data_IF_169087958673
#
_entry.id   IF_169087958673
#
_cell.length_a   1.000
_cell.length_b   1.000
_cell.length_c   1.000
_cell.angle_alpha   90.00
_cell.angle_beta   90.00
_cell.angle_gamma   90.00
#
_symmetry.space_group_name_H-M   'P 1'
#
loop_
_entity.id
_entity.type
_entity.pdbx_description
1 polymer ?
#
# COMPACT_ATOMS: atom_id res chain seq x y z
N UNK A 1 -57.79 -1.05 -36.55
CA UNK A 1 -58.76 -2.51 -36.91
C UNK A 1 -58.37 -3.53 -36.07
N UNK A 2 -59.15 -4.24 -35.20
CA UNK A 2 -59.12 -5.42 -34.37
C UNK A 2 -58.83 -6.58 -34.94
N UNK A 3 -58.63 -7.25 -34.56
CA UNK A 3 -59.49 -7.93 -33.11
C UNK A 3 -58.65 -9.07 -32.42
N UNK A 4 -58.70 -8.53 -31.08
CA UNK A 4 -59.24 -8.91 -29.94
C UNK A 4 -59.71 -10.17 -30.18
N UNK A 5 -59.02 -11.24 -28.66
CA UNK A 5 -59.65 -13.05 -28.83
C UNK A 5 -60.07 -13.13 -27.25
N UNK A 6 -61.13 -13.18 -27.01
CA UNK A 6 -61.68 -13.65 -25.84
C UNK A 6 -61.87 -15.33 -26.02
N UNK A 7 -61.38 -15.81 -24.50
CA UNK A 7 -62.38 -17.03 -24.04
C UNK A 7 -61.29 -17.53 -22.77
N UNK A 8 -61.75 -17.28 -21.91
CA UNK A 8 -62.68 -18.06 -20.39
C UNK A 8 -62.38 -19.74 -20.73
N UNK A 9 -61.63 -19.84 -19.50
CA UNK A 9 -62.46 -20.84 -18.52
C UNK A 9 -61.86 -21.65 -17.22
N UNK A 10 -62.38 -21.31 -15.56
CA UNK A 10 -62.06 -22.02 -14.60
C UNK A 10 -62.34 -23.23 -14.58
N UNK A 11 -61.26 -23.52 -13.93
CA UNK A 11 -61.23 -25.29 -13.42
C UNK A 11 -61.16 -24.96 -11.79
N UNK A 12 -61.75 -25.10 -10.59
CA UNK A 12 -61.51 -25.61 -9.28
C UNK A 12 -59.99 -25.80 -8.55
N UNK A 13 -60.77 -24.94 -7.21
CA UNK A 13 -59.78 -25.63 -6.04
C UNK A 13 -59.66 -26.52 -5.43
N UNK A 14 -58.26 -26.79 -5.05
CA UNK A 14 -57.62 -28.09 -4.08
C UNK A 14 -57.18 -27.25 -3.24
N UNK A 15 -58.22 -27.69 -1.99
CA UNK A 15 -57.24 -27.29 -0.46
C UNK A 15 -56.28 -28.72 -0.19
N UNK A 16 -55.31 -28.39 -0.26
CA UNK A 16 -54.06 -29.52 0.05
C UNK A 16 -53.62 -28.76 1.42
N UNK A 17 -54.37 -29.58 2.42
CA UNK A 17 -53.86 -29.34 3.70
C UNK A 17 -52.47 -29.93 4.02
N UNK A 18 -51.57 -29.14 3.65
CA UNK A 18 -50.32 -29.86 4.53
C UNK A 18 -49.86 -29.62 5.60
N UNK A 19 -50.11 -30.42 6.74
CA UNK A 19 -49.13 -30.26 8.21
C UNK A 19 -47.58 -30.09 7.66
N UNK A 20 -47.12 -28.66 8.55
CA UNK A 20 -46.22 -28.12 8.48
C UNK A 20 -45.60 -29.50 9.56
N UNK A 21 -44.14 -30.20 9.21
CA UNK A 21 -43.61 -31.03 9.96
C UNK A 21 -42.81 -30.25 10.57
N UNK A 22 -42.11 -29.63 11.92
CA UNK A 22 -40.93 -28.95 12.30
C UNK A 22 -39.97 -29.88 12.72
N UNK A 23 -39.53 -29.54 11.80
CA UNK A 23 -38.10 -30.57 11.61
C UNK A 23 -36.72 -29.42 12.81
N UNK A 24 -36.17 -29.59 13.36
CA UNK A 24 -35.32 -29.12 14.30
C UNK A 24 -34.33 -28.31 13.32
N UNK A 25 -34.40 -26.62 13.65
CA UNK A 25 -33.92 -25.83 12.87
C UNK A 25 -32.07 -25.81 13.51
N UNK A 26 -31.34 -26.43 13.32
CA UNK A 26 -30.01 -26.36 13.60
C UNK A 26 -29.59 -24.68 13.10
N UNK A 27 -29.32 -24.17 14.26
CA UNK A 27 -29.11 -22.96 13.76
C UNK A 27 -27.22 -22.74 13.94
N UNK A 28 -27.12 -22.71 12.46
CA UNK A 28 -25.47 -22.38 12.21
C UNK A 28 -25.08 -21.32 12.34
N UNK A 29 -24.91 -21.13 13.78
CA UNK A 29 -23.45 -20.52 14.27
C UNK A 29 -22.43 -19.56 13.00
N UNK A 30 -23.28 -18.57 12.67
CA UNK A 30 -22.25 -18.00 11.47
C UNK A 30 -21.36 -17.43 12.70
N UNK A 31 -20.25 -18.09 13.02
CA UNK A 31 -19.01 -17.06 12.91
C UNK A 31 -18.47 -16.77 11.74
N UNK A 32 -18.83 -14.83 12.47
CA UNK A 32 -18.38 -13.87 11.93
C UNK A 32 -17.42 -13.53 11.99
N UNK A 33 -16.65 -13.73 10.46
CA UNK A 33 -15.28 -14.05 10.41
C UNK A 33 -15.03 -12.01 10.79
N UNK A 34 -14.38 -12.18 11.26
CA UNK A 34 -13.97 -10.62 11.86
C UNK A 34 -12.85 -10.36 10.59
N UNK A 35 -13.45 -8.97 9.65
CA UNK A 35 -12.81 -8.51 8.46
C UNK A 35 -11.65 -8.20 8.96
N UNK A 36 -10.84 -8.48 8.70
CA UNK A 36 -9.25 -7.66 9.03
C UNK A 36 -9.28 -6.02 8.87
N UNK A 37 -8.91 -5.27 9.73
CA UNK A 37 -9.21 -4.01 9.36
C UNK A 37 -8.01 -3.68 7.97
N UNK A 38 -8.39 -3.05 7.47
CA UNK A 38 -7.81 -2.61 5.94
C UNK A 38 -6.51 -1.55 6.70
N UNK A 39 -5.18 -1.87 6.26
CA UNK A 39 -4.19 -1.20 6.93
C UNK A 39 -3.94 0.30 6.65
N UNK A 40 -3.98 1.11 7.80
CA UNK A 40 -3.77 2.86 7.95
C UNK A 40 -3.58 2.99 7.09
N UNK A 41 -2.56 3.45 6.31
CA UNK A 41 -1.65 3.87 5.30
C UNK A 41 -0.67 2.95 5.05
N UNK A 42 -0.69 3.03 3.38
CA UNK A 42 0.77 2.44 2.83
C UNK A 42 1.86 2.80 2.38
N UNK A 43 2.86 3.11 3.01
CA UNK A 43 4.32 3.76 2.62
C UNK A 43 5.23 2.45 2.07
N UNK A 44 6.53 3.19 1.24
CA UNK A 44 7.42 2.96 0.73
C UNK A 44 9.01 3.13 0.94
N UNK A 45 9.49 2.02 1.95
CA UNK A 45 10.56 2.33 2.36
C UNK A 45 11.82 2.26 1.13
N UNK A 46 12.74 3.19 1.16
CA UNK A 46 13.96 2.88 -0.03
C UNK A 46 15.06 2.93 1.22
N UNK A 47 15.56 1.74 0.88
CA UNK A 47 16.61 1.19 1.54
C UNK A 47 18.32 1.51 0.45
N UNK A 48 19.19 2.38 0.83
CA UNK A 48 20.65 2.41 -0.13
C UNK A 48 21.67 1.74 0.64
N UNK A 49 22.93 1.27 -0.01
CA UNK A 49 23.70 0.89 0.95
C UNK A 49 25.01 1.66 -0.07
N UNK A 50 25.79 2.25 0.55
CA UNK A 50 26.56 3.14 0.14
C UNK A 50 28.16 2.45 -0.26
N UNK A 51 28.85 3.52 -1.08
CA UNK A 51 30.66 2.84 -0.85
C UNK A 51 31.34 3.47 -0.05
N UNK A 52 32.73 2.44 0.78
CA UNK A 52 33.00 3.17 1.56
C UNK A 52 33.70 3.98 2.29
N UNK A 53 34.52 5.07 0.60
CA UNK A 53 34.23 6.48 0.64
C UNK A 53 33.06 7.62 0.49
N UNK A 54 32.09 7.42 0.99
CA UNK A 54 31.31 7.90 0.54
C UNK A 54 31.40 9.55 1.17
N UNK A 55 32.21 9.79 2.08
CA UNK A 55 31.57 11.04 2.40
C UNK A 55 32.83 12.28 1.55
N UNK A 56 33.36 11.57 0.78
CA UNK A 56 34.56 12.18 -0.22
C UNK A 56 33.71 12.57 -1.02
N UNK A 57 32.82 11.09 -1.84
CA UNK A 57 32.64 11.09 -2.85
C UNK A 57 31.08 11.78 -2.90
N UNK A 58 30.29 12.00 -2.32
CA UNK A 58 29.07 12.62 -1.98
C UNK A 58 28.91 13.97 -1.59
N UNK A 59 29.72 14.96 -1.56
CA UNK A 59 30.37 15.84 -1.14
C UNK A 59 29.54 16.93 -2.31
N UNK A 60 30.28 16.81 -3.81
CA UNK A 60 29.76 17.67 -4.60
C UNK A 60 28.43 17.30 -5.05
N UNK A 61 27.62 15.86 -4.50
CA UNK A 61 26.35 15.88 -4.98
C UNK A 61 25.69 15.75 -4.25
N UNK A 62 25.38 15.94 -2.81
CA UNK A 62 24.76 16.30 -1.73
C UNK A 62 23.86 17.08 -1.52
N UNK A 63 23.86 17.97 -2.43
CA UNK A 63 22.98 19.56 -2.49
C UNK A 63 21.68 18.49 -3.65
N UNK A 64 22.52 18.58 -4.80
CA UNK A 64 21.33 17.55 -5.62
C UNK A 64 20.73 16.57 -5.11
N UNK A 65 21.11 15.85 -4.03
CA UNK A 65 20.54 14.67 -3.38
C UNK A 65 19.61 15.00 -2.22
N UNK A 66 19.79 16.09 -1.51
CA UNK A 66 18.94 16.27 -0.73
C UNK A 66 17.82 17.61 -1.10
N UNK A 67 18.16 18.02 -2.22
CA UNK A 67 17.07 19.20 -2.77
C UNK A 67 16.11 18.34 -3.37
N UNK A 68 16.01 17.26 -4.52
CA UNK A 68 15.50 16.29 -4.61
C UNK A 68 14.69 16.04 -3.67
N UNK A 69 14.97 15.08 -2.87
CA UNK A 69 14.04 14.61 -1.45
C UNK A 69 13.44 15.38 -0.71
N UNK A 70 13.99 17.04 -0.74
CA UNK A 70 12.87 18.22 -0.52
C UNK A 70 11.91 18.59 -1.31
N UNK A 71 11.73 18.66 -2.06
CA UNK A 71 11.03 18.79 -3.23
C UNK A 71 10.22 17.67 -3.17
N UNK A 72 9.99 16.48 -3.21
CA UNK A 72 9.29 15.13 -2.82
C UNK A 72 8.42 15.47 -1.66
N UNK A 73 8.81 16.01 -0.16
CA UNK A 73 8.53 16.19 0.53
C UNK A 73 7.89 17.33 0.81
N UNK A 74 7.84 18.18 -0.07
CA UNK A 74 7.32 19.46 -0.60
C UNK A 74 5.78 19.30 -1.16
N UNK A 75 5.51 18.09 -2.07
CA UNK A 75 4.94 17.62 -2.80
C UNK A 75 4.19 16.57 -1.74
N UNK A 76 4.13 16.41 -0.95
CA UNK A 76 3.65 15.36 0.06
C UNK A 76 3.96 13.62 -0.48
N UNK A 77 5.08 13.15 -1.71
CA UNK A 77 5.19 12.41 -2.12
C UNK A 77 6.37 11.49 -0.86
N UNK A 78 7.28 12.35 -0.17
CA UNK A 78 8.56 11.44 0.64
C UNK A 78 7.74 12.32 1.98
N UNK A 79 7.97 10.90 3.09
CA UNK A 79 7.63 11.88 4.23
C UNK A 79 9.15 12.39 5.20
N UNK A 80 9.82 11.42 5.07
CA UNK A 80 11.57 11.89 5.39
C UNK A 80 12.29 10.83 4.62
N UNK A 81 13.77 11.08 4.74
CA UNK A 81 14.35 10.34 4.81
C UNK A 81 15.94 11.11 5.43
N UNK A 82 16.80 10.09 5.71
CA UNK A 82 18.09 10.34 5.79
C UNK A 82 19.50 9.27 6.15
N UNK A 83 20.51 9.45 6.63
CA UNK A 83 21.48 8.44 6.39
C UNK A 83 21.52 7.68 7.65
N UNK A 84 21.53 5.98 7.15
CA UNK A 84 21.72 4.88 7.97
C UNK A 84 23.09 4.25 8.08
N UNK A 85 23.23 3.54 9.13
CA UNK A 85 24.44 3.07 10.09
C UNK A 85 24.44 2.86 11.18
N UNK A 86 25.31 2.24 11.80
CA UNK A 86 25.37 1.74 12.93
C UNK A 86 25.44 3.01 13.87
N UNK A 87 24.85 2.71 15.24
CA UNK A 87 24.82 3.70 16.35
C UNK A 87 25.90 4.89 16.65
N UNK A 88 25.93 5.76 16.76
CA UNK A 88 26.77 6.58 16.95
C UNK A 88 27.65 6.91 15.62
N UNK A 89 27.61 6.36 14.30
CA UNK A 89 28.32 6.66 13.32
C UNK A 89 28.86 7.91 12.64
N UNK A 90 30.17 8.26 12.60
CA UNK A 90 30.69 9.45 11.46
C UNK A 90 30.17 9.29 10.18
N UNK A 91 30.50 7.56 9.89
CA UNK A 91 30.17 7.51 8.28
C UNK A 91 29.30 6.76 8.38
N UNK A 92 28.21 7.27 7.22
CA UNK A 92 27.32 6.39 6.55
C UNK A 92 27.46 5.50 5.60
N UNK A 93 26.50 4.06 5.93
CA UNK A 93 27.06 2.95 5.34
C UNK A 93 25.33 2.83 4.33
N UNK A 94 24.81 3.90 4.01
CA UNK A 94 23.64 3.86 3.65
C UNK A 94 22.54 4.71 4.39
N UNK A 95 21.16 4.72 3.53
CA UNK A 95 20.10 5.88 3.65
C UNK A 95 18.93 5.07 3.78
N UNK A 96 17.74 5.52 4.56
CA UNK A 96 16.53 5.36 4.14
C UNK A 96 15.42 6.44 4.02
N UNK A 97 14.56 6.43 3.48
CA UNK A 97 13.61 6.94 2.54
C UNK A 97 11.95 6.36 2.88
N UNK A 98 11.05 7.09 3.24
CA UNK A 98 9.89 7.05 3.25
C UNK A 98 8.45 7.55 2.37
N UNK A 99 8.58 6.92 1.12
CA UNK A 99 8.06 7.62 0.24
C UNK A 99 6.14 7.30 0.49
N UNK A 100 5.22 7.90 0.04
CA UNK A 100 3.55 7.54 0.12
C UNK A 100 3.44 6.32 -0.93
N UNK A 101 4.42 6.65 -2.20
CA UNK A 101 3.98 6.13 -3.38
C UNK A 101 5.39 5.55 -3.99
N UNK A 102 4.71 4.48 -4.68
CA UNK A 102 5.24 3.11 -5.25
C UNK A 102 6.69 4.55 -6.07
N UNK A 103 5.67 4.94 -7.13
CA UNK A 103 6.76 5.50 -8.50
C UNK A 103 6.96 6.47 -7.61
N UNK A 104 7.32 7.52 -6.49
CA UNK A 104 7.76 8.90 -5.99
C UNK A 104 9.51 8.09 -5.60
N UNK A 105 9.16 6.47 -4.73
CA UNK A 105 10.40 6.02 -4.57
C UNK A 105 10.99 5.81 -5.81
N UNK A 106 10.46 4.85 -6.70
CA UNK A 106 11.29 4.85 -7.80
C UNK A 106 11.84 6.30 -8.71
N UNK A 107 11.07 7.19 -8.85
CA UNK A 107 11.68 8.19 -9.61
C UNK A 107 12.94 8.80 -8.86
N UNK A 108 12.79 8.98 -7.49
CA UNK A 108 14.06 9.27 -6.30
C UNK A 108 15.24 8.97 -6.54
N UNK A 109 15.42 7.35 -7.18
CA UNK A 109 16.30 6.44 -7.14
C UNK A 109 16.95 6.94 -9.01
N UNK A 110 15.72 7.08 -9.87
CA UNK A 110 16.05 7.15 -11.11
C UNK A 110 16.74 8.59 -11.48
N UNK A 111 16.20 9.41 -10.59
CA UNK A 111 17.35 10.73 -10.48
C UNK A 111 17.87 11.12 -9.77
N UNK A 112 18.16 10.48 -8.60
CA UNK A 112 19.54 10.55 -7.26
C UNK A 112 20.89 10.54 -8.35
N UNK A 113 21.39 11.91 -8.00
CA UNK A 113 23.27 12.05 -8.35
C UNK A 113 23.87 11.25 -8.20
N UNK A 114 23.51 10.32 -6.45
CA UNK A 114 24.20 9.73 -5.49
C UNK A 114 23.68 7.98 -6.54
N UNK A 115 23.56 7.95 -6.94
CA UNK A 115 22.65 7.00 -8.07
C UNK A 115 23.94 6.59 -9.37
N UNK A 116 23.48 7.97 -10.39
CA UNK A 116 23.67 8.45 -11.01
C UNK A 116 25.64 8.14 -10.81
N UNK A 117 26.08 9.02 -10.01
CA UNK A 117 27.94 8.89 -9.76
C UNK A 117 28.40 7.77 -9.21
N UNK A 118 27.80 6.69 -8.74
CA UNK A 118 28.13 5.34 -8.48
C UNK A 118 28.51 5.24 -6.77
N UNK A 119 27.94 5.97 -6.11
CA UNK A 119 27.80 5.88 -4.42
C UNK A 119 26.87 5.28 -3.61
N UNK A 120 25.59 5.07 -4.20
CA UNK A 120 25.09 4.28 -4.01
C UNK A 120 25.12 2.85 -4.84
N UNK A 121 25.62 1.66 -4.03
CA UNK A 121 25.98 0.65 -4.66
C UNK A 121 25.27 -0.19 -4.60
N UNK A 122 23.95 -0.70 -3.63
CA UNK A 122 22.49 -1.02 -4.21
C UNK A 122 21.46 -0.11 -3.69
N UNK A 123 20.16 -0.90 -3.90
CA UNK A 123 18.95 -0.01 -3.28
C UNK A 123 17.84 -0.79 -3.66
N UNK A 124 17.20 -0.93 -2.04
CA UNK A 124 16.11 -1.59 -2.71
C UNK A 124 14.42 -0.87 -2.25
N UNK A 125 13.54 -1.24 -2.54
CA UNK A 125 11.76 -0.86 -2.49
C UNK A 125 11.25 -1.47 -1.82
N UNK A 126 10.76 -1.27 -0.73
CA UNK A 126 9.61 -2.42 -0.14
C UNK A 126 8.25 -1.47 0.62
N UNK A 127 7.45 -2.72 0.14
CA UNK A 127 5.92 -1.67 0.66
C UNK A 127 5.83 -2.13 2.34
N UNK A 128 5.70 -0.76 2.89
CA UNK A 128 5.48 -1.09 4.24
C UNK A 128 4.02 -0.37 4.90
N UNK A 129 3.10 -1.38 5.10
CA UNK A 129 1.97 -1.45 5.60
C UNK A 129 1.65 -0.70 7.28
N UNK A 130 1.54 0.72 7.52
CA UNK A 130 1.77 1.19 8.23
C UNK A 130 0.65 0.36 9.51
N UNK A 131 1.16 0.05 10.50
CA UNK A 131 -0.26 -0.69 11.53
C UNK A 131 -0.15 -0.01 13.17
N UNK A 132 0.73 1.31 13.28
CA UNK A 132 1.28 2.14 14.37
C UNK A 132 1.74 3.35 13.78
N UNK A 133 1.47 4.07 14.26
CA UNK A 133 2.06 5.50 14.30
C UNK A 133 1.63 6.48 14.78
N UNK A 134 2.19 7.61 15.38
CA UNK A 134 1.89 8.76 16.01
C UNK A 134 0.80 9.56 15.73
N UNK A 135 -0.04 10.21 16.49
CA UNK A 135 -1.53 10.84 16.24
C UNK A 135 -0.92 12.08 15.72
#
# INVERSE_FOLDING_TARGET
MSPVSLARTSVLAFLGSQRQVAGPTISRSQRAFTSTPALSATNYLLNYDYVPDVLEKRAPHREGHIGLAKKLIDEGKCLSGGPTGPPSMDVPTGALFIFTELAAAEYFVAKDPYVEHGIVTDHSIQEWNVVVQKE
#
